data_IF_554831999374
#
_entry.id   IF_554831999374
#
_cell.length_a   1.000
_cell.length_b   1.000
_cell.length_c   1.000
_cell.angle_alpha   90.00
_cell.angle_beta   90.00
_cell.angle_gamma   90.00
#
_symmetry.space_group_name_H-M   'P 1'
#
loop_
_entity.id
_entity.type
_entity.pdbx_description
1 polymer ?
#
# COMPACT_ATOMS: atom_id res chain seq x y z
N UNK A 1 -1.37 14.77 -46.69
CA UNK A 1 -1.44 15.16 -45.46
C UNK A 1 0.00 15.48 -44.76
N UNK A 2 0.00 16.70 -43.94
CA UNK A 2 1.36 17.03 -43.63
C UNK A 2 2.28 16.21 -42.64
N UNK A 3 3.63 16.18 -42.21
CA UNK A 3 4.19 15.01 -41.68
C UNK A 3 3.79 15.91 -40.28
N UNK A 4 3.39 16.82 -40.11
CA UNK A 4 3.18 17.71 -38.47
C UNK A 4 2.32 17.66 -38.37
N UNK A 5 0.87 17.51 -39.18
CA UNK A 5 -0.58 17.12 -38.63
C UNK A 5 -0.44 15.74 -37.80
N UNK A 6 0.45 14.61 -38.52
CA UNK A 6 0.19 13.19 -38.65
C UNK A 6 0.78 13.04 -36.84
N UNK A 7 1.97 14.13 -37.02
CA UNK A 7 3.03 13.56 -35.64
C UNK A 7 2.04 14.50 -34.29
N UNK A 8 1.70 15.46 -34.70
CA UNK A 8 0.74 16.36 -33.51
C UNK A 8 -0.82 15.22 -33.20
N UNK A 9 -1.39 14.71 -34.21
CA UNK A 9 -2.65 13.44 -34.26
C UNK A 9 -1.81 12.27 -32.77
N UNK A 10 -0.79 11.72 -33.61
CA UNK A 10 -0.18 11.07 -32.72
C UNK A 10 -0.25 11.57 -31.45
N UNK A 11 0.13 12.11 -31.06
CA UNK A 11 1.13 12.86 -29.74
C UNK A 11 -0.41 13.03 -28.65
N UNK A 12 -1.62 13.49 -29.70
CA UNK A 12 -3.12 13.83 -29.07
C UNK A 12 -3.48 12.86 -28.55
N UNK A 13 -3.10 11.52 -29.63
CA UNK A 13 -3.67 10.31 -28.99
C UNK A 13 -3.22 9.53 -27.89
N UNK A 14 -1.90 9.52 -28.01
CA UNK A 14 -1.25 9.28 -26.90
C UNK A 14 -1.11 9.76 -25.61
N UNK A 15 -1.54 11.38 -25.23
CA UNK A 15 -1.88 12.06 -24.08
C UNK A 15 -3.31 11.22 -23.60
N UNK A 16 -4.34 10.78 -24.41
CA UNK A 16 -5.76 10.74 -24.30
C UNK A 16 -5.48 9.34 -23.70
N UNK A 17 -4.49 8.95 -24.03
CA UNK A 17 -4.34 6.86 -23.65
C UNK A 17 -3.77 6.97 -22.28
N UNK A 18 -3.54 7.72 -21.80
CA UNK A 18 -2.95 7.96 -20.40
C UNK A 18 -4.20 7.34 -19.21
N UNK A 19 -4.23 5.80 -18.93
CA UNK A 19 -5.14 5.13 -18.13
C UNK A 19 -4.22 5.81 -16.15
N UNK A 20 -5.16 5.78 -15.52
CA UNK A 20 -4.94 6.23 -14.01
C UNK A 20 -4.09 4.57 -13.28
N UNK A 21 -2.84 4.84 -13.75
CA UNK A 21 -2.32 4.12 -12.75
C UNK A 21 -2.19 3.88 -11.35
N UNK A 22 -3.03 2.40 -10.95
CA UNK A 22 -3.13 2.17 -9.77
C UNK A 22 -2.37 1.39 -9.45
N UNK A 23 -1.45 1.64 -8.45
CA UNK A 23 -0.51 0.43 -7.52
C UNK A 23 -1.24 0.08 -7.09
N UNK A 24 -0.41 -1.02 -7.18
CA UNK A 24 -0.57 -2.26 -6.03
C UNK A 24 -0.01 -1.73 -4.95
N UNK A 25 -0.68 -2.67 -3.87
CA UNK A 25 0.34 -2.58 -2.54
C UNK A 25 -0.25 -3.78 -1.40
N UNK A 26 0.75 -4.65 -0.49
CA UNK A 26 0.42 -5.52 0.25
C UNK A 26 -0.45 -5.10 1.40
N UNK A 27 -1.26 -5.72 2.18
CA UNK A 27 -1.79 -5.38 3.31
C UNK A 27 -1.84 -6.65 3.92
N UNK A 28 -1.95 -6.62 5.36
CA UNK A 28 -1.29 -7.37 6.42
C UNK A 28 -2.55 -7.14 7.54
N UNK A 29 -3.21 -8.30 7.78
CA UNK A 29 -3.93 -8.31 8.88
C UNK A 29 -2.48 -8.56 10.43
N UNK A 30 -2.43 -7.53 11.11
CA UNK A 30 -1.60 -8.54 12.27
C UNK A 30 -2.15 -8.71 13.56
N UNK A 31 -2.05 -9.66 14.54
CA UNK A 31 -2.11 -9.79 15.77
C UNK A 31 -0.93 -9.10 16.47
N UNK A 32 -0.89 -7.83 16.62
CA UNK A 32 -0.01 -7.31 17.75
C UNK A 32 -0.16 -7.54 19.14
N UNK A 33 0.99 -7.93 19.61
CA UNK A 33 0.89 -8.27 20.96
C UNK A 33 2.14 -7.30 22.00
N UNK A 34 1.37 -6.65 23.01
CA UNK A 34 2.84 -5.75 23.86
C UNK A 34 2.92 -6.37 24.33
N UNK A 35 4.57 -6.70 24.51
CA UNK A 35 5.06 -7.60 25.89
C UNK A 35 5.07 -7.07 26.94
N UNK A 36 5.11 -5.48 27.26
CA UNK A 36 5.11 -4.82 28.21
C UNK A 36 3.75 -4.76 29.02
N UNK A 37 2.85 -4.30 28.79
CA UNK A 37 1.35 -4.45 28.71
C UNK A 37 0.88 -6.08 29.01
N UNK A 38 1.17 -6.81 28.21
CA UNK A 38 0.50 -8.06 28.45
C UNK A 38 -0.90 -7.90 27.50
N UNK A 39 -0.98 -7.26 26.73
CA UNK A 39 -2.10 -6.99 25.84
C UNK A 39 -1.94 -7.31 23.73
N UNK A 40 -3.11 -7.89 23.66
CA UNK A 40 -2.97 -8.02 21.89
C UNK A 40 -4.28 -7.20 21.26
N UNK A 41 -3.88 -7.17 19.88
CA UNK A 41 -4.91 -6.24 19.42
C UNK A 41 -4.73 -6.65 18.14
N UNK A 42 -5.65 -6.44 17.19
CA UNK A 42 -5.67 -6.79 15.58
C UNK A 42 -5.60 -5.13 14.93
N UNK A 43 -4.28 -5.13 14.15
CA UNK A 43 -4.27 -4.28 13.52
C UNK A 43 -4.24 -4.61 11.62
N UNK A 44 -4.82 -3.59 11.17
CA UNK A 44 -4.72 -3.77 9.59
C UNK A 44 -4.09 -2.85 9.00
N UNK A 45 -2.74 -3.04 8.49
CA UNK A 45 -1.60 -1.91 7.77
C UNK A 45 -1.27 -2.44 6.22
N UNK A 46 -0.61 -1.88 5.55
CA UNK A 46 -0.06 -1.88 4.59
C UNK A 46 1.74 -1.70 5.02
N UNK A 47 1.77 -1.65 5.99
CA UNK A 47 3.22 -1.66 6.84
C UNK A 47 3.50 -3.86 7.04
N UNK A 48 4.73 -3.46 6.13
CA UNK A 48 5.09 -4.96 6.30
C UNK A 48 5.48 -5.33 8.10
N UNK A 49 5.27 -6.93 8.82
CA UNK A 49 5.29 -7.14 10.04
C UNK A 49 6.62 -6.78 10.59
N UNK A 50 7.82 -6.39 9.69
CA UNK A 50 9.28 -5.76 9.85
C UNK A 50 9.22 -4.34 10.45
N UNK A 51 8.70 -4.15 9.35
CA UNK A 51 8.14 -2.40 9.16
C UNK A 51 7.66 -1.89 10.33
N UNK A 52 6.26 -2.67 10.52
CA UNK A 52 5.52 -2.45 11.77
C UNK A 52 6.32 -2.56 13.45
N UNK A 53 7.18 -3.32 13.41
CA UNK A 53 8.30 -3.58 14.16
C UNK A 53 9.01 -2.41 14.37
N UNK A 54 9.73 -2.27 13.60
CA UNK A 54 10.55 -0.91 13.57
C UNK A 54 9.96 0.48 13.87
N UNK A 55 8.83 1.05 13.25
CA UNK A 55 8.00 1.94 13.35
C UNK A 55 7.34 2.43 14.95
N UNK A 56 7.04 0.48 15.93
CA UNK A 56 6.60 0.86 16.99
C UNK A 56 7.32 -0.06 18.24
N UNK A 57 8.61 0.57 18.53
CA UNK A 57 9.66 0.14 19.55
C UNK A 57 10.48 -1.15 19.36
N UNK A 58 10.11 -1.43 18.44
CA UNK A 58 11.02 -2.63 18.16
C UNK A 58 10.19 -4.07 18.30
N UNK A 59 12.00 -5.38 18.63
CA UNK A 59 10.96 -6.83 18.76
C UNK A 59 11.14 -6.77 20.07
N UNK A 60 11.33 -6.01 21.02
CA UNK A 60 11.58 -6.09 22.78
C UNK A 60 10.17 -5.99 22.80
N UNK A 61 9.83 -4.59 22.36
CA UNK A 61 8.25 -4.07 22.72
C UNK A 61 7.38 -4.92 22.32
N UNK A 62 7.10 -5.00 20.81
CA UNK A 62 6.27 -5.92 20.73
C UNK A 62 6.72 -7.41 19.86
N UNK A 63 5.31 -8.21 20.08
CA UNK A 63 5.31 -9.29 18.88
C UNK A 63 4.19 -9.03 18.02
N UNK A 64 4.75 -9.78 16.85
CA UNK A 64 3.16 -10.00 15.78
C UNK A 64 3.40 -11.10 15.26
N UNK A 65 2.18 -11.56 14.81
CA UNK A 65 1.50 -12.77 14.21
C UNK A 65 0.40 -11.91 12.86
N UNK A 66 0.94 -12.65 11.72
CA UNK A 66 0.54 -12.55 10.50
C UNK A 66 -0.84 -13.28 10.61
N UNK A 67 -2.12 -12.41 10.68
CA UNK A 67 -3.37 -13.51 10.52
C UNK A 67 -3.79 -13.90 9.02
N UNK A 68 -3.43 -12.84 8.40
CA UNK A 68 -4.19 -12.92 6.82
C UNK A 68 -3.37 -11.25 5.89
N UNK A 69 -3.36 -11.42 5.04
CA UNK A 69 -2.75 -10.75 3.92
C UNK A 69 -3.08 -11.20 2.51
N UNK A 70 -3.41 -9.69 2.24
CA UNK A 70 -4.25 -9.61 0.61
C UNK A 70 -3.17 -8.22 -0.25
N UNK A 71 -3.63 -8.43 -1.44
CA UNK A 71 -2.62 -7.43 -2.75
C UNK A 71 -4.08 -6.56 -2.83
N UNK A 72 -4.07 -5.09 -2.30
CA UNK A 72 -5.06 -4.13 -2.64
C UNK A 72 -3.85 -3.25 -3.60
N UNK A 73 -5.26 -3.07 -4.26
CA UNK A 73 -5.56 -2.13 -5.87
C UNK A 73 -5.48 -0.20 -5.16
N UNK A 74 -4.75 0.17 -5.56
CA UNK A 74 -5.10 1.92 -4.92
C UNK A 74 -3.77 2.65 -4.39
N UNK A 75 -4.11 3.91 -3.49
CA UNK A 75 -3.67 4.82 -3.05
C UNK A 75 -3.28 4.75 -1.49
N UNK A 76 -2.04 4.54 -0.64
CA UNK A 76 -2.32 4.62 0.19
C UNK A 76 -1.99 6.21 0.67
N UNK A 77 -1.36 6.92 0.31
CA UNK A 77 -0.83 8.60 0.64
C UNK A 77 -1.70 9.18 1.54
N UNK A 78 -3.46 9.31 0.96
CA UNK A 78 -4.07 9.81 1.38
C UNK A 78 -4.86 9.62 2.59
N UNK A 79 -4.16 8.63 3.37
CA UNK A 79 -4.86 7.92 4.53
C UNK A 79 -6.45 7.19 4.87
N UNK A 80 -5.99 6.58 3.71
CA UNK A 80 -7.70 5.98 3.27
C UNK A 80 -7.32 4.79 3.60
N UNK A 81 -8.47 3.80 3.82
CA UNK A 81 -8.21 2.79 4.68
C UNK A 81 -7.95 2.39 4.06
N UNK A 82 -6.86 1.02 4.47
CA UNK A 82 -6.50 -0.01 3.65
C UNK A 82 -7.68 -1.22 3.53
N UNK A 83 -8.08 -1.42 2.32
CA UNK A 83 -8.72 -3.23 2.04
C UNK A 83 -8.65 -4.10 3.42
N UNK A 84 -10.03 -4.26 3.24
CA UNK A 84 -10.18 -5.39 3.91
C UNK A 84 -9.45 -7.03 3.82
#
# INVERSE_FOLDING_TARGET
MNRIVRFNFTLVFLLLSSSAAFAEYRAYELEVFDRIVNTSRKVITSFSPSDFIQVNGGPQRIGIIIRASWICYGDTSLHKKVCP
#
